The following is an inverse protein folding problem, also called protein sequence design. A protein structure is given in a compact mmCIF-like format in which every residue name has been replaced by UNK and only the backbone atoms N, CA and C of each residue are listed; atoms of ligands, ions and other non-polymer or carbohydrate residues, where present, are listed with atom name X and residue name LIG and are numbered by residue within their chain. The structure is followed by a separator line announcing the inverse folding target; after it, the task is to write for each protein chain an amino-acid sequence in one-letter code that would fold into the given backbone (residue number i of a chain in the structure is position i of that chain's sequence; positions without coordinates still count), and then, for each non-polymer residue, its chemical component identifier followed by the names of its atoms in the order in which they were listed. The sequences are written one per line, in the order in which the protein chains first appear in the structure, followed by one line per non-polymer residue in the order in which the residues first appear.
data_IF_339984737899
#
_entry.id   IF_339984737899
#
_cell.length_a   1.000
_cell.length_b   1.000
_cell.length_c   1.000
_cell.angle_alpha   90.00
_cell.angle_beta   90.00
_cell.angle_gamma   90.00
#
_symmetry.space_group_name_H-M   'P 1'
#
loop_
_entity.id
_entity.type
_entity.pdbx_description
1 polymer ?
#
# COMPACT_ATOMS: atom_id res chain seq x y z
N UNK A 1 35.65 8.28 -50.95
CA UNK A 1 35.01 8.39 -49.25
C UNK A 1 34.18 9.17 -49.60
N UNK A 2 32.84 8.56 -48.81
CA UNK A 2 31.85 9.87 -49.02
C UNK A 2 30.85 9.34 -47.65
N UNK A 3 31.59 10.49 -46.65
CA UNK A 3 31.01 10.69 -45.52
C UNK A 3 29.55 10.82 -45.50
N UNK A 4 28.73 10.15 -44.65
CA UNK A 4 27.24 9.81 -44.56
C UNK A 4 27.24 10.84 -42.91
N UNK A 5 26.45 12.22 -43.01
CA UNK A 5 25.79 12.72 -42.00
C UNK A 5 24.96 12.27 -41.45
N UNK A 6 24.81 11.12 -40.53
CA UNK A 6 23.43 11.08 -39.52
C UNK A 6 23.51 12.17 -38.85
N UNK A 7 21.69 12.78 -39.75
CA UNK A 7 21.17 13.84 -38.98
C UNK A 7 20.67 12.89 -37.56
N UNK A 8 21.03 13.84 -36.27
CA UNK A 8 20.13 13.37 -35.17
C UNK A 8 18.82 13.84 -35.77
N UNK A 9 17.59 13.15 -35.40
CA UNK A 9 16.51 13.40 -35.56
C UNK A 9 16.08 14.27 -33.44
N UNK A 10 15.26 14.78 -33.75
CA UNK A 10 14.99 15.66 -32.43
C UNK A 10 13.99 14.83 -31.91
N UNK A 11 14.45 14.80 -30.79
CA UNK A 11 13.61 13.46 -29.56
C UNK A 11 11.94 14.07 -29.38
N UNK A 12 11.03 13.00 -29.80
CA UNK A 12 9.80 13.56 -29.50
C UNK A 12 9.40 14.12 -28.31
N UNK A 13 8.57 15.37 -28.17
CA UNK A 13 7.81 15.91 -26.59
C UNK A 13 7.46 14.49 -26.29
N UNK A 14 8.12 14.42 -25.19
CA UNK A 14 8.07 12.88 -23.58
C UNK A 14 6.45 13.93 -23.51
N UNK A 15 5.54 13.46 -23.76
CA UNK A 15 4.04 13.54 -22.93
C UNK A 15 4.53 13.15 -21.23
N UNK A 16 4.18 14.06 -21.05
CA UNK A 16 4.38 14.14 -18.81
C UNK A 16 3.39 12.92 -19.00
N UNK A 17 4.58 11.96 -18.47
CA UNK A 17 4.05 10.54 -17.66
C UNK A 17 3.30 11.64 -16.68
N UNK A 18 2.24 10.60 -15.52
CA UNK A 18 1.03 10.97 -14.63
C UNK A 18 2.12 11.38 -13.35
N UNK A 19 3.55 10.69 -13.37
CA UNK A 19 4.84 10.37 -12.64
C UNK A 19 4.98 12.13 -12.40
N UNK A 20 4.64 12.79 -13.59
CA UNK A 20 5.22 14.27 -13.53
C UNK A 20 4.20 15.13 -12.87
N UNK A 21 2.95 14.84 -13.13
CA UNK A 21 1.71 15.18 -12.37
C UNK A 21 1.74 16.10 -11.00
N UNK A 22 2.07 16.79 -10.75
CA UNK A 22 2.15 18.14 -9.33
C UNK A 22 0.72 18.21 -9.12
N UNK A 23 0.32 17.51 -7.80
CA UNK A 23 -1.25 17.64 -7.44
C UNK A 23 -1.61 18.94 -6.85
N UNK A 24 -2.08 19.02 -6.85
CA UNK A 24 -3.15 20.28 -6.71
C UNK A 24 -4.45 20.57 -5.31
N UNK A 25 -4.72 21.35 -4.60
CA UNK A 25 -5.68 21.55 -3.78
C UNK A 25 -6.93 21.47 -4.17
N UNK A 26 -7.18 21.79 -5.72
CA UNK A 26 -8.18 21.75 -6.76
C UNK A 26 -8.67 20.51 -7.09
N UNK A 27 -7.51 19.59 -7.29
CA UNK A 27 -8.16 18.22 -7.48
C UNK A 27 -8.32 17.49 -6.41
N UNK A 28 -8.43 17.60 -5.37
CA UNK A 28 -9.06 17.42 -4.02
C UNK A 28 -9.81 18.00 -3.23
N UNK A 29 -10.36 18.87 -4.03
CA UNK A 29 -11.34 19.88 -3.11
C UNK A 29 -12.62 19.00 -2.67
N UNK A 30 -12.94 18.30 -3.47
CA UNK A 30 -13.95 17.23 -3.54
C UNK A 30 -14.07 16.34 -2.43
N UNK A 31 -12.85 15.93 -1.77
CA UNK A 31 -12.34 14.86 -1.13
C UNK A 31 -12.74 15.30 0.13
N UNK A 32 -13.16 14.22 1.14
CA UNK A 32 -13.91 14.37 2.54
C UNK A 32 -13.67 12.84 3.16
N UNK A 33 -13.24 12.08 2.66
CA UNK A 33 -13.02 10.79 2.77
C UNK A 33 -11.43 9.71 2.04
N UNK A 34 -10.44 10.13 3.40
CA UNK A 34 -8.95 9.97 3.02
C UNK A 34 -8.65 8.28 3.49
N UNK A 35 -8.48 7.37 2.30
CA UNK A 35 -8.18 5.74 3.06
C UNK A 35 -6.33 5.85 2.40
N UNK A 36 -6.37 4.98 3.54
CA UNK A 36 -4.74 4.74 3.50
C UNK A 36 -4.22 3.54 4.00
N UNK A 37 -3.92 2.69 2.84
CA UNK A 37 -2.86 1.66 3.27
C UNK A 37 -1.54 1.86 4.44
N UNK A 38 -1.59 0.66 5.12
CA UNK A 38 -0.73 1.13 5.87
C UNK A 38 1.02 0.83 5.34
N UNK A 39 1.24 -0.68 5.31
CA UNK A 39 2.54 -1.08 4.80
C UNK A 39 3.21 -0.45 3.98
N UNK A 40 4.29 0.03 4.00
CA UNK A 40 4.79 1.15 2.68
C UNK A 40 4.12 1.97 2.16
N UNK A 41 3.19 2.92 2.85
CA UNK A 41 2.34 3.36 2.64
C UNK A 41 2.48 5.03 3.90
N UNK A 42 2.22 4.44 4.89
CA UNK A 42 2.08 5.60 6.11
C UNK A 42 3.71 5.59 6.40
N UNK A 43 4.61 4.54 6.20
CA UNK A 43 6.02 4.75 6.32
C UNK A 43 6.67 4.17 5.31
N UNK A 44 8.39 4.76 4.63
CA UNK A 44 8.75 4.50 3.60
C UNK A 44 9.03 2.65 3.33
N UNK A 45 9.33 2.36 2.49
CA UNK A 45 10.13 1.18 2.06
C UNK A 45 11.35 1.06 2.97
N UNK A 46 12.02 1.78 3.08
CA UNK A 46 13.53 1.83 3.41
C UNK A 46 13.71 1.32 5.03
N UNK A 47 12.55 1.56 5.97
CA UNK A 47 12.13 1.14 7.01
C UNK A 47 12.30 -0.12 7.47
N UNK A 48 12.41 -1.26 6.39
CA UNK A 48 12.39 -2.92 6.57
C UNK A 48 11.11 -3.49 7.66
N UNK A 49 10.10 -2.80 7.62
CA UNK A 49 9.10 -3.28 8.68
C UNK A 49 8.38 -4.59 8.33
N UNK A 50 7.82 -4.35 6.42
CA UNK A 50 7.27 -5.37 6.16
C UNK A 50 8.52 -6.45 6.26
N UNK A 51 9.98 -6.20 6.11
CA UNK A 51 11.00 -7.60 6.10
C UNK A 51 10.90 -8.37 7.17
N UNK A 52 10.40 -7.78 8.32
CA UNK A 52 10.67 -8.68 9.32
C UNK A 52 9.04 -9.73 9.45
N UNK A 53 8.26 -9.09 8.58
CA UNK A 53 6.41 -10.16 8.46
C UNK A 53 7.03 -10.63 7.43
N UNK A 54 7.08 -10.68 6.51
CA UNK A 54 7.74 -11.37 5.77
C UNK A 54 8.74 -13.12 6.20
N UNK A 55 9.60 -12.18 6.65
CA UNK A 55 10.53 -13.55 7.29
C UNK A 55 9.28 -14.40 8.55
N UNK A 56 8.88 -13.93 9.17
CA UNK A 56 7.96 -14.46 10.14
C UNK A 56 6.90 -15.39 9.42
N UNK A 57 6.62 -14.85 8.55
CA UNK A 57 5.31 -15.34 7.56
C UNK A 57 6.38 -16.75 6.80
N UNK A 58 7.31 -16.70 6.24
CA UNK A 58 8.60 -17.59 5.21
C UNK A 58 8.71 -18.48 7.20
N UNK A 59 8.83 -18.74 8.01
CA UNK A 59 8.72 -19.10 9.16
C UNK A 59 7.71 -19.86 9.51
N UNK A 60 6.53 -19.26 9.62
CA UNK A 60 5.61 -19.61 10.00
C UNK A 60 5.10 -21.08 9.06
N UNK A 61 5.34 -20.49 7.65
CA UNK A 61 5.22 -22.03 6.97
C UNK A 61 6.45 -23.09 6.72
N UNK A 62 7.44 -22.88 7.41
CA UNK A 62 8.52 -24.07 7.24
C UNK A 62 7.98 -24.53 8.57
N UNK A 63 7.85 -23.99 9.48
CA UNK A 63 7.30 -24.88 10.87
C UNK A 63 6.22 -25.54 10.59
N UNK A 64 4.70 -24.85 10.01
CA UNK A 64 3.68 -26.06 10.00
C UNK A 64 3.97 -26.53 8.87
N UNK A 65 4.75 -26.35 7.55
CA UNK A 65 4.53 -28.08 6.86
C UNK A 65 6.25 -28.80 6.63
N UNK A 66 6.74 -28.30 7.81
CA UNK A 66 8.00 -29.34 8.22
C UNK A 66 8.95 -29.23 6.71
N UNK A 67 8.95 -27.75 6.53
CA UNK A 67 9.83 -28.18 5.27
C UNK A 67 11.19 -26.86 5.25
N UNK A 68 12.17 -27.08 4.67
CA UNK A 68 13.25 -26.23 4.24
C UNK A 68 12.91 -24.86 3.76
N UNK A 69 13.34 -23.60 4.52
CA UNK A 69 13.26 -22.12 4.15
C UNK A 69 12.99 -22.07 2.98
N UNK A 70 13.69 -21.93 2.24
CA UNK A 70 13.74 -21.78 0.75
C UNK A 70 12.63 -22.58 0.10
N UNK A 71 12.04 -23.53 0.48
CA UNK A 71 10.89 -24.32 -0.21
C UNK A 71 9.50 -23.04 0.50
N UNK A 72 9.56 -23.09 1.48
CA UNK A 72 8.64 -22.49 2.36
C UNK A 72 8.47 -21.30 1.71
N UNK A 73 9.52 -20.24 1.68
CA UNK A 73 9.54 -18.91 0.97
C UNK A 73 8.74 -18.90 -0.62
N UNK A 74 9.31 -19.98 -1.42
CA UNK A 74 8.73 -20.17 -2.28
C UNK A 74 6.81 -20.44 -2.86
N UNK A 75 6.61 -21.36 -1.66
CA UNK A 75 5.15 -21.39 -1.40
C UNK A 75 4.86 -19.84 -0.79
N UNK A 76 5.27 -19.24 0.03
CA UNK A 76 4.31 -18.49 0.88
C UNK A 76 4.09 -17.30 -0.54
N UNK A 77 5.05 -16.58 -1.76
CA UNK A 77 4.92 -16.45 -2.55
C UNK A 77 4.38 -16.89 -3.28
N UNK A 78 4.51 -18.14 -3.62
CA UNK A 78 3.22 -18.86 -4.43
C UNK A 78 1.79 -18.12 -4.25
N UNK A 79 1.65 -18.29 -2.77
CA UNK A 79 0.35 -18.28 -2.10
C UNK A 79 -0.34 -16.66 -2.13
N UNK A 80 0.86 -16.10 -1.80
CA UNK A 80 0.54 -14.87 -1.97
C UNK A 80 -0.13 -14.05 -3.39
N UNK A 81 0.93 -14.66 -4.57
CA UNK A 81 0.61 -14.10 -6.09
C UNK A 81 -1.03 -15.02 -6.75
N UNK A 82 -1.27 -16.08 -6.23
CA UNK A 82 -2.01 -17.28 -6.43
C UNK A 82 -4.09 -16.56 -5.49
N UNK A 83 -3.88 -16.16 -4.34
CA UNK A 83 -4.57 -15.79 -3.43
C UNK A 83 -4.75 -14.60 -3.16
N UNK A 84 -3.87 -13.66 -3.55
CA UNK A 84 -3.56 -12.12 -2.92
C UNK A 84 -2.69 -12.21 -1.52
N UNK A 85 -2.48 -12.98 -0.75
CA UNK A 85 -1.91 -13.01 0.53
C UNK A 85 -1.30 -14.46 0.83
N UNK A 86 -0.39 -14.49 1.53
CA UNK A 86 0.11 -15.62 1.97
C UNK A 86 -1.22 -16.47 3.13
N UNK A 87 -1.46 -15.71 3.75
CA UNK A 87 -2.64 -15.93 4.69
C UNK A 87 -4.12 -16.58 4.08
N UNK A 88 -4.70 -16.16 3.00
CA UNK A 88 -5.31 -16.52 2.49
C UNK A 88 -5.03 -17.76 1.35
N UNK A 89 -4.32 -18.24 1.24
CA UNK A 89 -3.61 -19.62 0.50
C UNK A 89 -3.34 -20.56 1.33
N UNK A 90 -3.01 -20.58 2.85
CA UNK A 90 -2.81 -20.94 3.64
C UNK A 90 -4.18 -21.58 4.68
N UNK A 91 -4.79 -20.87 4.36
CA UNK A 91 -6.42 -20.81 4.77
C UNK A 91 -6.95 -22.27 3.89
N UNK A 92 -6.84 -21.72 2.38
CA UNK A 92 -7.84 -22.59 1.46
C UNK A 92 -7.02 -24.11 1.78
N UNK A 93 -5.72 -23.77 1.86
CA UNK A 93 -4.79 -25.12 1.70
C UNK A 93 -4.68 -26.10 2.46
N UNK A 94 -4.59 -25.42 3.66
CA UNK A 94 -4.06 -26.25 5.01
C UNK A 94 -4.78 -26.04 6.59
N UNK A 95 -5.53 -25.18 5.99
CA UNK A 95 -6.89 -25.15 7.06
C UNK A 95 -6.53 -24.55 8.39
N UNK A 96 -5.81 -23.44 8.44
CA UNK A 96 -5.03 -22.34 9.91
C UNK A 96 -5.86 -21.87 10.06
N UNK A 97 -5.78 -21.57 11.55
CA UNK A 97 -5.79 -20.82 12.50
C UNK A 97 -5.57 -19.04 11.60
N UNK A 98 -6.21 -18.03 11.33
CA UNK A 98 -5.48 -16.73 10.74
C UNK A 98 -5.22 -15.78 11.81
N UNK A 99 -5.90 -16.41 12.91
CA UNK A 99 -5.69 -14.97 14.31
C UNK A 99 -4.47 -15.79 14.56
N UNK A 100 -3.74 -17.00 14.67
CA UNK A 100 -2.75 -17.45 15.18
C UNK A 100 -1.40 -17.32 14.15
N UNK A 101 -2.12 -16.98 12.49
CA UNK A 101 -1.23 -16.56 11.68
C UNK A 101 -0.38 -15.30 11.94
N UNK A 102 -1.59 -14.27 11.85
CA UNK A 102 -1.27 -12.91 12.03
C UNK A 102 -0.66 -12.61 13.23
N UNK A 103 -0.59 -12.96 14.89
CA UNK A 103 -0.14 -12.82 15.72
C UNK A 103 1.31 -13.52 15.96
N UNK A 104 1.65 -14.30 15.04
CA UNK A 104 2.75 -14.76 14.63
C UNK A 104 4.11 -13.66 13.52
N UNK A 105 3.06 -13.92 12.63
CA UNK A 105 3.13 -12.71 11.46
C UNK A 105 4.08 -11.21 11.85
N UNK A 106 3.42 -10.51 12.74
CA UNK A 106 2.95 -9.49 13.41
C UNK A 106 3.92 -9.66 14.59
N UNK A 107 4.69 -10.54 14.94
CA UNK A 107 5.71 -10.68 16.07
C UNK A 107 6.80 -9.91 15.69
N UNK A 108 6.67 -8.27 15.39
CA UNK A 108 7.86 -7.82 15.08
C UNK A 108 8.28 -6.46 15.73
N UNK A 109 9.67 -6.19 15.75
CA UNK A 109 10.21 -5.01 16.36
C UNK A 109 9.77 -3.70 15.78
N UNK A 110 9.02 -3.02 16.28
CA UNK A 110 8.85 -1.49 16.28
C UNK A 110 9.49 -0.81 15.96
N UNK A 111 10.42 -1.03 16.81
CA UNK A 111 11.40 -0.09 17.21
C UNK A 111 12.27 0.82 16.21
N UNK A 112 12.75 0.37 15.04
CA UNK A 112 12.87 1.25 13.83
C UNK A 112 12.09 2.39 13.45
N UNK A 113 10.57 1.71 14.02
CA UNK A 113 9.91 3.66 13.41
C UNK A 113 10.05 4.63 14.42
N UNK A 114 10.17 5.93 13.79
CA UNK A 114 10.45 6.91 14.38
C UNK A 114 9.06 8.27 14.41
N UNK A 115 8.83 8.42 15.15
CA UNK A 115 7.83 9.83 15.44
C UNK A 115 7.72 10.31 13.98
N UNK A 116 6.82 10.77 13.40
CA UNK A 116 6.89 11.66 11.90
C UNK A 116 5.49 12.72 12.29
N UNK A 117 6.26 13.67 13.14
CA UNK A 117 5.09 15.37 13.32
C UNK A 117 4.24 15.43 12.22
N UNK A 118 5.31 16.09 11.35
CA UNK A 118 4.97 16.87 10.16
C UNK A 118 4.16 15.77 9.33
N UNK A 119 4.29 14.65 9.14
CA UNK A 119 3.41 13.24 8.74
C UNK A 119 1.53 13.68 9.62
N UNK A 120 1.80 13.70 10.94
CA UNK A 120 0.79 13.67 11.56
C UNK A 120 0.09 14.74 11.35
N UNK A 121 0.79 16.26 11.11
CA UNK A 121 0.31 17.57 11.17
C UNK A 121 -0.60 17.37 9.59
N UNK A 122 0.26 17.26 8.69
CA UNK A 122 -0.50 16.39 7.12
C UNK A 122 -1.89 15.99 6.77
N UNK A 123 -1.41 14.85 8.09
CA UNK A 123 -2.69 13.58 8.11
C UNK A 123 -3.89 14.82 8.73
N UNK A 124 -4.07 15.51 9.87
CA UNK A 124 -4.73 16.61 10.54
C UNK A 124 -5.76 17.48 9.78
N UNK A 125 -4.51 17.53 8.97
CA UNK A 125 -5.40 19.13 7.57
C UNK A 125 -6.57 18.47 7.16
N UNK A 126 -6.24 17.27 6.54
CA UNK A 126 -7.17 17.01 5.67
C UNK A 126 -8.94 17.56 6.13
N UNK A 127 -9.48 17.52 5.47
CA UNK A 127 -10.66 17.46 5.74
C UNK A 127 -11.34 16.44 5.52
N UNK A 128 -12.42 15.95 6.75
CA UNK A 128 -13.20 14.94 6.62
C UNK A 128 -12.52 13.82 7.53
N UNK A 129 -12.86 12.87 7.07
CA UNK A 129 -12.53 11.04 7.85
C UNK A 129 -11.27 10.43 7.13
N UNK A 130 -10.79 9.98 8.12
CA UNK A 130 -9.42 9.27 7.63
C UNK A 130 -9.23 7.21 8.32
N UNK A 131 -9.32 6.96 7.53
CA UNK A 131 -9.46 5.57 7.54
C UNK A 131 -8.12 5.21 7.18
N UNK A 132 -7.50 3.86 8.18
CA UNK A 132 -6.15 3.18 7.69
C UNK A 132 -7.33 1.50 6.89
N UNK A 133 -6.75 1.23 6.13
CA UNK A 133 -7.14 0.18 5.26
C UNK A 133 -6.35 -1.20 4.47
N UNK A 134 -6.27 -1.85 5.73
CA UNK A 134 -5.07 -3.07 5.60
C UNK A 134 -5.20 -4.80 5.70
N UNK A 135 -4.17 -5.00 4.73
CA UNK A 135 -4.13 -6.36 4.53
C UNK A 135 -3.89 -7.32 5.97
N UNK A 136 -3.16 -6.04 6.69
CA UNK A 136 -2.60 -6.53 8.01
C UNK A 136 -3.68 -6.58 9.07
N UNK A 137 -3.18 -6.78 10.56
CA UNK A 137 -4.29 -6.70 11.56
C UNK A 137 -4.62 -5.50 12.31
N UNK A 138 -5.50 -4.91 13.00
CA UNK A 138 -5.64 -3.88 13.82
C UNK A 138 -4.84 -3.80 14.89
N UNK A 139 -4.21 -4.32 15.38
CA UNK A 139 -3.14 -4.49 16.46
C UNK A 139 -1.86 -3.90 15.55
N UNK A 140 -1.49 -4.54 14.65
CA UNK A 140 -0.41 -4.00 13.49
C UNK A 140 -0.39 -2.72 13.22
N UNK A 141 -1.75 -2.34 12.60
CA UNK A 141 -1.98 -0.88 12.59
C UNK A 141 -2.09 0.21 14.04
N UNK A 142 -2.17 -0.40 14.20
CA UNK A 142 -2.15 0.64 16.10
C UNK A 142 -0.83 0.41 16.49
N UNK A 143 0.03 -0.25 16.41
CA UNK A 143 1.40 -0.38 16.80
C UNK A 143 2.11 0.64 15.72
N UNK A 144 2.05 -0.03 14.56
CA UNK A 144 2.87 1.40 13.28
C UNK A 144 2.17 2.75 13.47
N UNK A 145 1.05 2.60 13.49
CA UNK A 145 0.47 4.18 13.38
C UNK A 145 0.84 4.80 14.61
N UNK A 146 1.16 3.82 15.97
CA UNK A 146 1.17 4.81 17.24
C UNK A 146 2.88 4.91 17.44
N UNK A 147 3.66 4.30 16.59
CA UNK A 147 5.01 4.39 16.83
C UNK A 147 5.33 5.51 16.20
N UNK A 148 4.87 5.71 15.11
CA UNK A 148 4.52 7.41 14.11
C UNK A 148 4.24 8.17 14.91
N UNK A 149 3.24 8.17 15.77
CA UNK A 149 2.59 9.20 16.13
C UNK A 149 1.43 10.50 15.64
N UNK A 150 1.02 8.91 14.72
CA UNK A 150 -0.25 9.50 13.89
C UNK A 150 -1.22 9.12 14.18
N UNK A 151 -1.44 7.63 14.84
CA UNK A 151 -3.03 6.38 15.31
C UNK A 151 -4.21 7.62 15.83
N UNK A 152 -3.86 8.89 16.38
CA UNK A 152 -4.75 9.82 17.13
C UNK A 152 -5.75 10.66 16.10
N UNK A 153 -5.17 10.44 14.47
CA UNK A 153 -5.58 11.01 13.39
C UNK A 153 -6.44 10.56 12.96
N UNK A 154 -6.73 9.69 12.74
CA UNK A 154 -7.25 8.21 12.16
C UNK A 154 -8.26 8.03 12.62
N UNK A 155 -10.10 7.95 12.03
CA UNK A 155 -10.99 7.53 12.48
C UNK A 155 -11.43 6.67 13.09
N UNK A 156 -10.89 5.66 12.04
CA UNK A 156 -11.09 4.18 12.08
C UNK A 156 -10.35 3.17 11.61
N UNK A 157 -10.04 1.85 11.73
CA UNK A 157 -9.21 0.89 11.08
C UNK A 157 -9.88 -0.21 10.51
N UNK A 158 -10.02 -0.37 8.83
CA UNK A 158 -10.43 -1.60 8.79
C UNK A 158 -9.06 -2.52 7.56
N UNK A 159 -9.56 -3.75 8.71
CA UNK A 159 -8.65 -4.00 8.51
C UNK A 159 -8.36 -5.94 8.06
N UNK A 160 -7.94 -6.55 7.95
CA UNK A 160 -7.91 -8.23 7.03
C UNK A 160 -8.71 -9.34 7.71
N UNK A 161 -9.34 -8.92 9.31
CA UNK A 161 -10.12 -9.33 10.07
C UNK A 161 -11.78 -9.06 9.47
N UNK A 162 -11.35 -7.44 9.54
CA UNK A 162 -13.02 -6.83 9.07
C UNK A 162 -13.77 -7.39 7.92
N UNK A 163 -12.45 -7.73 7.15
CA UNK A 163 -12.60 -8.14 5.80
C UNK A 163 -12.95 -9.66 5.70
N UNK A 164 -13.50 -10.27 6.18
CA UNK A 164 -13.68 -11.83 6.69
C UNK A 164 -12.29 -12.54 6.34
N UNK A 165 -11.15 -12.13 6.32
CA UNK A 165 -10.02 -12.38 5.66
C UNK A 165 -9.70 -12.55 4.10
N UNK A 166 -10.82 -11.92 3.73
CA UNK A 166 -10.61 -11.84 2.00
C UNK A 166 -9.56 -10.75 1.74
N UNK A 167 -8.46 -10.63 1.34
CA UNK A 167 -7.30 -9.56 0.85
C UNK A 167 -8.21 -8.46 0.28
N UNK A 168 -7.08 -7.21 -0.03
CA UNK A 168 -7.00 -6.68 -1.31
C UNK A 168 -6.37 -7.10 -2.33
N UNK A 169 -6.83 -6.97 -3.48
CA UNK A 169 -7.08 -6.14 -4.27
C UNK A 169 -8.83 -6.47 -4.42
N UNK A 170 -9.29 -7.63 -3.97
CA UNK A 170 -10.31 -8.01 -3.80
C UNK A 170 -11.89 -7.57 -3.80
N UNK A 171 -12.78 -7.29 -4.76
CA UNK A 171 -14.00 -6.05 -4.80
C UNK A 171 -14.69 -6.21 -3.27
N UNK A 172 -14.60 -7.50 -3.11
CA UNK A 172 -15.99 -7.91 -1.83
C UNK A 172 -15.23 -7.46 -0.73
N UNK A 173 -14.03 -6.69 -0.55
CA UNK A 173 -13.36 -6.56 0.28
C UNK A 173 -13.45 -4.94 0.42
N UNK A 174 -13.31 -4.29 -0.73
CA UNK A 174 -13.82 -2.94 -0.82
C UNK A 174 -15.86 -2.41 -1.05
N UNK A 175 -16.58 -3.19 -1.51
CA UNK A 175 -17.69 -3.35 -1.70
C UNK A 175 -18.06 -3.11 0.27
N UNK A 176 -17.33 -4.12 1.35
CA UNK A 176 -17.64 -3.99 2.66
C UNK A 176 -17.08 -3.36 3.55
N UNK A 177 -15.74 -2.72 3.06
CA UNK A 177 -15.26 -1.47 3.67
C UNK A 177 -16.30 -0.25 4.05
N UNK A 178 -16.28 0.16 2.04
CA UNK A 178 -16.87 1.54 2.10
C UNK A 178 -18.99 1.10 2.53
N UNK A 179 -18.93 0.28 2.62
CA UNK A 179 -20.71 -0.75 3.10
C UNK A 179 -20.53 -0.35 5.29
N UNK A 180 -19.49 -0.70 5.35
CA UNK A 180 -19.49 -0.54 6.92
C UNK A 180 -18.90 0.45 7.28
N UNK A 181 -17.60 1.41 6.59
CA UNK A 181 -17.62 2.61 7.10
C UNK A 181 -18.14 3.71 6.60
N UNK A 182 -18.91 3.38 5.47
CA UNK A 182 -19.73 4.53 4.83
C UNK A 182 -19.40 5.76 4.15
N UNK A 183 -18.38 4.99 3.34
CA UNK A 183 -17.68 5.82 2.70
C UNK A 183 -18.38 6.29 1.64
N UNK A 184 -18.37 7.64 1.38
CA UNK A 184 -19.07 8.38 -0.10
C UNK A 184 -18.01 8.01 -1.11
N UNK A 185 -17.56 6.85 -1.82
CA UNK A 185 -16.69 6.43 -2.66
C UNK A 185 -16.12 7.75 -4.33
N UNK A 186 -17.31 8.56 -4.30
CA UNK A 186 -17.40 9.85 -5.22
C UNK A 186 -16.52 10.79 -4.27
N UNK A 187 -16.32 11.11 -3.07
CA UNK A 187 -15.79 11.94 -1.95
C UNK A 187 -14.58 11.31 -1.35
N UNK A 188 -13.83 9.80 -1.92
CA UNK A 188 -12.94 9.14 -1.13
C UNK A 188 -11.59 9.68 -2.08
N UNK A 189 -10.52 9.44 -1.24
CA UNK A 189 -8.73 9.07 -1.97
C UNK A 189 -8.66 7.91 -1.85
N UNK A 190 -8.04 7.19 -1.96
CA UNK A 190 -7.06 6.24 -1.49
C UNK A 190 -5.61 6.32 -2.41
N UNK A 191 -4.77 6.20 -0.99
CA UNK A 191 -3.36 5.92 -0.89
C UNK A 191 -2.55 4.46 -0.77
N UNK A 192 -1.40 4.46 -1.74
CA UNK A 192 -1.36 2.73 -1.71
C UNK A 192 -0.35 2.58 -2.47
N UNK A 193 0.72 1.46 -2.12
CA UNK A 193 2.08 1.42 -2.27
C UNK A 193 2.22 0.21 -3.59
N UNK A 194 0.90 -0.63 -3.70
CA UNK A 194 0.66 -1.78 -5.03
C UNK A 194 -0.80 -1.23 -5.78
N UNK A 195 -0.06 -1.26 -7.16
CA UNK A 195 -0.75 -0.80 -8.03
C UNK A 195 -1.85 -1.35 -7.99
N UNK A 196 -2.16 -2.59 -8.03
CA UNK A 196 -2.96 -3.83 -8.03
C UNK A 196 -4.45 -3.08 -7.38
N UNK A 197 -3.88 -2.63 -6.15
CA UNK A 197 -4.96 -2.23 -5.18
C UNK A 197 -5.78 -1.14 -5.73
N UNK A 198 -5.71 -0.29 -6.13
CA UNK A 198 -5.81 1.09 -7.00
C UNK A 198 -7.19 0.81 -7.83
N UNK A 199 -7.05 -0.52 -8.63
CA UNK A 199 -7.85 -0.86 -9.77
C UNK A 199 -9.21 -0.50 -8.84
N UNK A 200 -10.01 -1.35 -8.00
CA UNK A 200 -10.78 -1.18 -7.53
C UNK A 200 -11.56 0.03 -7.20
N UNK A 201 -10.61 0.64 -6.05
CA UNK A 201 -11.06 2.35 -5.78
C UNK A 201 -11.41 3.02 -6.80
N UNK A 202 -10.39 2.83 -8.20
CA UNK A 202 -10.86 3.51 -9.30
C UNK A 202 -12.16 3.59 -9.95
N UNK A 203 -12.43 2.14 -10.30
CA UNK A 203 -13.87 1.58 -10.40
C UNK A 203 -14.65 1.79 -9.84
N UNK A 204 -14.65 2.46 -8.21
CA UNK A 204 -15.50 2.91 -7.99
C UNK A 204 -15.61 4.73 -7.70
N UNK A 205 -14.83 5.23 -8.48
CA UNK A 205 -15.13 6.79 -8.38
C UNK A 205 -13.90 7.40 -7.52
N UNK A 206 -13.04 6.17 -6.61
CA UNK A 206 -12.03 7.39 -6.07
C UNK A 206 -11.06 7.96 -6.74
N UNK A 207 -10.18 9.08 -5.86
CA UNK A 207 -9.02 9.44 -6.53
C UNK A 207 -8.10 8.72 -5.73
N UNK A 208 -7.48 8.37 -7.22
CA UNK A 208 -6.16 6.99 -6.61
C UNK A 208 -4.36 7.88 -6.34
N UNK A 209 -4.05 7.71 -5.60
CA UNK A 209 -2.66 8.13 -5.36
C UNK A 209 -1.22 6.86 -5.04
N UNK A 210 -0.35 6.52 -6.02
CA UNK A 210 0.45 5.27 -5.69
C UNK A 210 1.74 5.92 -4.97
N UNK A 211 1.97 5.38 -3.87
CA UNK A 211 2.95 5.54 -3.25
C UNK A 211 3.90 4.73 -3.92
N UNK A 212 5.62 5.40 -4.41
CA UNK A 212 6.93 4.52 -4.68
C UNK A 212 7.68 4.79 -3.79
N UNK A 213 9.20 3.81 -3.95
CA UNK A 213 9.52 4.18 -3.14
C UNK A 213 10.74 5.17 -4.02
N UNK A 214 11.61 5.92 -2.90
CA UNK A 214 12.24 6.94 -4.01
C UNK A 214 13.56 6.41 -4.42
N UNK A 215 13.78 5.75 -3.36
CA UNK A 215 15.50 4.62 -3.96
C UNK A 215 14.99 3.62 -4.57
N UNK A 216 14.56 3.51 -5.90
CA UNK A 216 14.24 2.22 -6.67
C UNK A 216 15.87 1.17 -6.40
N UNK A 217 16.99 1.62 -6.42
CA UNK A 217 17.83 0.53 -6.41
C UNK A 217 18.20 0.34 -5.13
N UNK A 218 17.94 0.92 -3.74
CA UNK A 218 17.80 0.15 -2.44
C UNK A 218 16.81 -0.45 -2.37
N UNK A 219 15.38 -0.68 -2.73
CA UNK A 219 14.50 -1.43 -2.46
C UNK A 219 14.14 -2.71 -2.97
N UNK A 220 14.09 -3.57 -2.79
CA UNK A 220 13.77 -5.05 -3.42
C UNK A 220 12.08 -4.74 -3.66
N UNK A 221 11.94 -4.91 -4.58
CA UNK A 221 10.70 -4.36 -5.02
C UNK A 221 10.56 -5.70 -6.55
N UNK A 222 9.73 -6.47 -5.79
CA UNK A 222 9.18 -7.89 -6.74
C UNK A 222 9.23 -7.39 -7.88
N UNK A 223 9.08 -8.23 -9.06
CA UNK A 223 9.24 -7.95 -10.67
C UNK A 223 7.17 -7.69 -10.55
N UNK A 224 6.66 -8.11 -9.63
CA UNK A 224 4.96 -8.05 -9.88
C UNK A 224 4.40 -6.70 -9.00
N UNK A 225 5.32 -6.17 -8.70
CA UNK A 225 4.85 -4.86 -7.58
C UNK A 225 5.28 -3.70 -8.80
N UNK A 226 5.96 -3.65 -9.70
CA UNK A 226 6.79 -2.24 -10.56
C UNK A 226 5.41 -2.07 -11.13
N UNK A 227 5.78 -0.91 -11.32
CA UNK A 227 4.37 -0.32 -12.53
C UNK A 227 5.20 0.49 -13.58
N UNK A 228 4.69 0.46 -14.53
CA UNK A 228 5.36 1.62 -15.27
C UNK A 228 4.82 3.23 -14.91
N UNK A 229 4.13 3.53 -13.92
CA UNK A 229 3.24 4.41 -13.92
C UNK A 229 2.09 4.72 -14.52
N UNK A 230 2.13 4.40 -15.63
CA UNK A 230 1.26 5.00 -16.44
C UNK A 230 0.00 4.05 -16.70
N UNK A 231 -0.87 3.67 -15.76
CA UNK A 231 -2.26 2.30 -15.70
C UNK A 231 -2.88 3.96 -15.45
N UNK A 232 -3.87 3.26 -16.50
CA UNK A 232 -5.43 4.44 -16.14
C UNK A 232 -5.90 4.03 -14.60
N UNK A 233 -5.81 3.68 -13.74
CA UNK A 233 -6.00 3.26 -12.06
C UNK A 233 -5.25 3.82 -11.41
N UNK A 234 -4.40 4.83 -11.89
CA UNK A 234 -3.76 5.69 -10.54
C UNK A 234 -3.66 6.96 -11.32
N UNK A 235 -3.84 7.73 -10.68
CA UNK A 235 -4.20 9.46 -10.75
C UNK A 235 -3.08 9.93 -10.72
N UNK A 236 -2.09 9.86 -9.18
CA UNK A 236 -1.29 10.65 -9.09
C UNK A 236 0.21 9.30 -8.56
N UNK A 237 1.66 10.08 -8.58
CA UNK A 237 2.27 9.26 -8.00
C UNK A 237 2.78 9.98 -7.49
N UNK A 238 3.35 9.64 -5.83
CA UNK A 238 4.28 9.97 -5.34
C UNK A 238 5.54 9.40 -4.30
N UNK A 239 6.24 9.76 -3.88
CA UNK A 239 7.63 8.98 -3.18
C UNK A 239 7.76 9.53 -1.68
N UNK A 240 6.80 10.77 -1.84
CA UNK A 240 6.74 11.45 -0.52
C UNK A 240 5.45 11.83 0.01
N UNK A 241 4.49 11.25 0.87
CA UNK A 241 3.55 11.00 1.31
C UNK A 241 3.07 12.59 2.41
N UNK A 242 3.58 12.64 2.94
CA UNK A 242 3.93 14.54 3.70
C UNK A 242 3.90 15.54 2.57
N UNK A 243 4.96 15.65 1.86
CA UNK A 243 4.85 16.46 0.95
C UNK A 243 3.99 16.54 -0.06
N UNK A 244 3.26 15.39 -0.55
CA UNK A 244 1.95 15.52 -1.24
C UNK A 244 0.89 16.16 -0.77
N UNK A 245 0.57 15.25 0.65
CA UNK A 245 -0.07 16.07 1.28
C UNK A 245 -0.37 17.62 1.79
N UNK A 246 0.83 18.32 2.17
CA UNK A 246 1.29 19.02 2.24
C UNK A 246 0.65 20.28 1.02
N UNK A 247 0.75 19.63 -0.11
CA UNK A 247 0.30 20.45 -2.11
C UNK A 247 -1.02 20.42 -1.82
N UNK A 248 -1.86 19.45 -0.80
CA UNK A 248 -3.11 19.72 -1.79
C UNK A 248 -3.94 20.14 -0.08
N UNK A 249 -3.32 20.43 0.50
CA UNK A 249 -4.51 21.26 1.58
C UNK A 249 -4.18 22.83 1.92
N UNK A 250 -2.48 23.17 1.15
CA UNK A 250 -2.27 24.88 1.41
C UNK A 250 -3.42 25.55 0.43
#
# INVERSE_FOLDING_TARGET
VKNFGMARQPCHNAAMTKIDRTPTRSDFSHVTEWVFDLDNTLYPHHVNLFAQIDKNMTSYVSTLLQMERDEARKLQKQYYLEHGTTLQGLMIHHGIDPNDFLEKAHAIDYSSLTAQPDLGAAIKALPGRKFIFTNGSVRHAEMTAGALGILEHFDDIFDIVAADFVPKPAQATYDKFTALKRVETGKAAMFEDLPRNLKVPKALGMQTVLLVPNNLEETVVEWWEKTSGDDDHIDFVTDDLTDFLGKITV
#
